data_IF_374927982126
#
_entry.id   IF_374927982126
#
_cell.length_a   1.000
_cell.length_b   1.000
_cell.length_c   1.000
_cell.angle_alpha   90.00
_cell.angle_beta   90.00
_cell.angle_gamma   90.00
#
_symmetry.space_group_name_H-M   'P 1'
#
loop_
_entity.id
_entity.type
_entity.pdbx_description
1 polymer ?
#
# COMPACT_ATOMS: atom_id res chain seq x y z
N UNK A 1 -9.98 15.87 6.95
CA UNK A 1 -9.73 15.82 5.82
C UNK A 1 -8.77 15.72 5.14
N UNK A 2 -8.71 14.43 4.05
CA UNK A 2 -7.30 14.97 3.34
C UNK A 2 -7.20 15.82 2.05
N UNK A 3 -5.91 16.34 2.26
CA UNK A 3 -5.66 16.95 1.16
C UNK A 3 -5.88 16.28 -0.35
N UNK A 4 -6.59 16.71 -1.47
CA UNK A 4 -6.67 16.56 -2.61
C UNK A 4 -4.78 16.35 -3.93
N UNK A 5 -4.47 18.00 -3.16
CA UNK A 5 -3.17 17.62 -4.12
C UNK A 5 -2.08 16.88 -3.47
N UNK A 6 -2.31 16.65 -1.64
CA UNK A 6 -1.30 15.90 -1.22
C UNK A 6 -1.58 14.44 -1.27
N UNK A 7 -2.85 14.00 -1.79
CA UNK A 7 -3.30 12.37 -2.01
C UNK A 7 -2.80 12.19 -3.80
N UNK A 8 -2.76 13.45 -4.47
CA UNK A 8 -1.94 13.37 -5.77
C UNK A 8 -1.06 13.23 -6.23
N UNK A 9 0.25 13.54 -4.80
CA UNK A 9 1.39 13.43 -5.22
C UNK A 9 1.18 11.64 -4.68
N UNK A 10 1.02 11.69 -3.76
CA UNK A 10 1.10 10.13 -2.35
C UNK A 10 1.12 9.25 -3.59
N UNK A 11 -0.13 9.27 -4.67
CA UNK A 11 -0.68 8.20 -5.59
C UNK A 11 0.45 8.18 -6.65
N UNK A 12 1.40 8.79 -6.98
CA UNK A 12 2.15 8.88 -7.53
C UNK A 12 3.59 8.22 -7.10
N UNK A 13 3.25 7.74 -5.68
CA UNK A 13 4.58 7.24 -5.22
C UNK A 13 4.19 5.89 -4.81
N UNK A 14 3.51 5.95 -3.87
CA UNK A 14 2.85 4.59 -3.96
C UNK A 14 1.40 4.04 -4.83
N UNK A 15 1.46 2.20 -4.70
CA UNK A 15 0.58 1.94 -5.35
C UNK A 15 -0.08 1.11 -4.14
N UNK A 16 -1.80 0.60 -4.51
CA UNK A 16 -1.80 -0.69 -3.31
C UNK A 16 -1.09 -1.86 -2.77
N UNK A 17 -0.57 -2.46 -3.84
CA UNK A 17 0.62 -3.34 -3.41
C UNK A 17 1.83 -2.92 -2.96
N UNK A 18 2.14 -2.18 -2.48
CA UNK A 18 2.95 -1.60 -1.40
C UNK A 18 2.80 -1.48 0.12
N UNK A 19 1.67 -1.54 0.31
CA UNK A 19 1.31 -1.84 2.33
C UNK A 19 1.71 -3.17 2.40
N UNK A 20 2.29 -3.31 3.06
CA UNK A 20 2.35 -4.36 3.89
C UNK A 20 0.75 -5.08 4.11
N UNK A 21 0.01 -4.69 4.83
CA UNK A 21 -1.33 -4.99 5.68
C UNK A 21 -2.50 -4.68 4.71
N UNK A 22 -2.83 -5.77 4.45
CA UNK A 22 -4.50 -5.60 3.20
C UNK A 22 -5.23 -4.87 3.58
N UNK A 23 -5.39 -4.37 4.53
CA UNK A 23 -6.49 -3.37 5.32
C UNK A 23 -5.99 -2.00 4.90
N UNK A 24 -4.66 -0.93 4.78
CA UNK A 24 -3.83 -0.67 3.80
C UNK A 24 -4.49 -0.34 2.69
N UNK A 25 -3.64 -1.37 2.03
CA UNK A 25 -3.93 -1.77 0.59
C UNK A 25 -5.56 -1.53 0.29
N UNK A 26 -6.27 -2.14 0.98
CA UNK A 26 -8.01 -1.94 0.63
C UNK A 26 -8.01 -0.28 0.42
N UNK A 27 -7.86 0.35 1.93
CA UNK A 27 -8.15 1.06 1.70
C UNK A 27 -7.67 2.26 1.07
N UNK A 28 -6.14 2.41 0.54
CA UNK A 28 -5.66 3.12 -0.15
C UNK A 28 -6.43 3.36 -1.98
N UNK A 29 -6.85 1.81 -2.63
CA UNK A 29 -7.48 1.96 -3.14
C UNK A 29 -8.84 2.14 -3.44
N UNK A 30 -9.45 1.91 -2.55
CA UNK A 30 -10.75 3.22 -2.33
C UNK A 30 -10.54 4.40 -2.08
N UNK A 31 -9.09 4.97 -1.43
CA UNK A 31 -9.03 6.41 -2.01
C UNK A 31 -8.92 6.81 -2.87
N UNK A 32 -8.22 5.99 -3.71
CA UNK A 32 -8.14 6.21 -5.07
C UNK A 32 -9.48 5.83 -6.11
N UNK A 33 -10.60 5.22 -5.99
CA UNK A 33 -11.57 5.43 -6.47
C UNK A 33 -12.51 6.78 -6.26
N UNK A 34 -12.39 7.10 -4.85
CA UNK A 34 -12.98 8.29 -4.81
C UNK A 34 -12.72 9.45 -5.25
N UNK A 35 -10.96 9.98 -5.03
CA UNK A 35 -10.13 10.94 -5.65
C UNK A 35 -10.23 10.67 -7.95
N UNK A 36 -11.03 9.54 -8.12
CA UNK A 36 -10.65 9.43 -9.52
C UNK A 36 -12.13 10.12 -9.91
N UNK A 37 -13.16 9.85 -9.21
CA UNK A 37 -14.35 10.44 -9.68
C UNK A 37 -14.15 11.55 -9.07
N UNK A 38 -13.45 12.94 -9.09
CA UNK A 38 -13.03 14.35 -8.39
C UNK A 38 -13.92 14.24 -7.04
N UNK A 39 -14.41 13.25 -6.03
CA UNK A 39 -15.14 13.64 -4.78
C UNK A 39 -13.97 13.84 -3.79
N UNK A 40 -14.49 14.72 -2.94
CA UNK A 40 -14.28 15.34 -1.60
C UNK A 40 -13.14 13.84 -0.81
N UNK A 41 -12.20 14.00 -0.57
CA UNK A 41 -11.18 12.89 0.53
C UNK A 41 -11.83 12.95 1.82
N UNK A 42 -13.51 12.91 2.08
CA UNK A 42 -13.93 13.66 3.58
C UNK A 42 -14.34 12.22 4.01
N UNK A 43 -14.09 11.97 5.17
CA UNK A 43 -14.27 10.71 5.87
C UNK A 43 -15.81 10.14 5.56
N UNK A 44 -16.64 10.81 5.91
CA UNK A 44 -18.06 10.72 5.62
C UNK A 44 -18.14 9.65 4.15
N UNK A 45 -17.73 10.83 2.95
CA UNK A 45 -17.72 9.83 2.17
C UNK A 45 -16.95 8.95 1.53
N UNK A 46 -15.40 8.57 2.31
CA UNK A 46 -14.88 7.47 2.10
C UNK A 46 -15.34 6.33 2.80
N UNK A 47 -16.24 6.31 3.75
CA UNK A 47 -16.47 5.28 4.38
C UNK A 47 -18.41 5.08 3.73
N UNK A 48 -18.47 5.90 3.05
CA UNK A 48 -20.00 5.27 2.33
C UNK A 48 -19.24 4.36 1.54
N UNK A 49 -18.10 4.88 0.53
CA UNK A 49 -17.95 4.04 -0.34
C UNK A 49 -17.16 2.88 0.16
N UNK A 50 -16.94 2.48 1.42
CA UNK A 50 -16.27 1.45 1.90
C UNK A 50 -17.44 0.46 2.28
N UNK A 51 -18.27 0.96 2.76
CA UNK A 51 -19.66 0.09 3.56
C UNK A 51 -20.15 0.01 1.57
N UNK A 52 -20.59 0.63 0.78
CA UNK A 52 -21.13 0.38 -0.67
C UNK A 52 -20.50 -0.71 -1.00
N UNK A 53 -19.20 -0.88 -1.16
CA UNK A 53 -18.42 -1.99 -1.51
C UNK A 53 -18.27 -3.37 -0.76
N UNK A 54 -18.74 -3.49 0.51
CA UNK A 54 -19.01 -4.18 1.77
C UNK A 54 -17.47 -4.68 1.83
N UNK A 55 -16.46 -3.68 2.08
CA UNK A 55 -15.26 -4.24 2.72
C UNK A 55 -15.10 -3.74 3.61
N UNK A 56 -16.10 -2.97 4.70
CA UNK A 56 -16.03 -2.61 6.13
C UNK A 56 -15.41 -3.26 7.14
N UNK A 57 -15.82 -4.62 6.71
CA UNK A 57 -15.11 -5.52 7.48
C UNK A 57 -13.31 -6.37 7.88
N UNK A 58 -13.86 -6.09 5.96
CA UNK A 58 -12.31 -6.83 5.65
C UNK A 58 -11.22 -5.73 6.02
N UNK A 59 -11.40 -4.43 6.21
CA UNK A 59 -10.70 -3.51 6.92
C UNK A 59 -10.23 -3.21 8.54
N UNK A 60 -11.23 -4.07 8.89
CA UNK A 60 -11.35 -3.82 10.60
C UNK A 60 -12.12 -2.68 11.16
N UNK A 61 -12.94 -2.61 10.05
CA UNK A 61 -14.66 -1.92 10.93
C UNK A 61 -14.51 -0.52 11.25
N UNK A 62 -15.37 -0.10 11.79
CA UNK A 62 -15.38 1.34 12.28
C UNK A 62 -14.37 1.79 13.12
N UNK A 63 -13.51 1.07 14.09
CA UNK A 63 -12.56 1.28 14.55
C UNK A 63 -11.29 1.15 14.30
N UNK A 64 -10.83 0.50 12.85
CA UNK A 64 -9.95 1.19 11.93
C UNK A 64 -10.04 2.26 11.35
N UNK A 65 -11.29 2.82 10.61
CA UNK A 65 -11.49 3.99 10.62
C UNK A 65 -11.28 5.37 11.08
N UNK A 66 -11.79 5.09 12.59
CA UNK A 66 -11.66 5.96 13.28
C UNK A 66 -9.68 6.04 13.65
N UNK A 67 -9.44 5.06 13.43
CA UNK A 67 -7.53 5.63 14.06
C UNK A 67 -7.14 5.74 12.69
N UNK A 68 -7.70 5.86 11.31
CA UNK A 68 -6.85 5.89 10.14
C UNK A 68 -7.52 7.60 9.82
N UNK A 69 -8.21 8.15 10.70
CA UNK A 69 -8.99 9.39 10.56
C UNK A 69 -7.77 10.28 11.78
N UNK A 70 -7.68 9.87 12.58
CA UNK A 70 -6.99 10.43 13.60
C UNK A 70 -5.20 10.80 12.77
N UNK A 71 -4.83 9.62 11.95
CA UNK A 71 -3.34 9.80 11.20
C UNK A 71 -3.62 10.54 10.30
N UNK A 72 -4.88 11.10 9.72
CA UNK A 72 -4.93 11.94 8.50
C UNK A 72 -4.86 13.05 8.52
N UNK A 73 -4.74 13.60 9.51
CA UNK A 73 -5.07 14.72 10.21
C UNK A 73 -4.01 16.08 9.90
N UNK A 74 -2.86 15.51 9.46
CA UNK A 74 -1.25 16.06 9.01
C UNK A 74 -1.32 15.90 7.42
N UNK A 75 -1.39 16.41 6.84
CA UNK A 75 -1.54 16.14 5.30
C UNK A 75 0.35 16.72 4.98
N UNK A 76 0.85 17.28 5.80
CA UNK A 76 2.28 17.46 5.40
C UNK A 76 3.29 16.21 5.36
N UNK A 77 2.80 15.48 6.09
CA UNK A 77 3.90 14.49 6.04
C UNK A 77 3.17 13.44 5.45
N UNK A 78 2.30 13.48 4.41
CA UNK A 78 1.53 12.27 3.50
C UNK A 78 2.82 12.36 2.55
N UNK A 79 3.58 12.92 2.13
CA UNK A 79 4.51 12.48 0.96
C UNK A 79 5.77 11.45 1.31
N UNK A 80 6.08 12.09 2.72
CA UNK A 80 7.55 11.23 4.02
C UNK A 80 6.64 9.88 3.82
N UNK A 81 5.56 9.95 3.94
CA UNK A 81 5.16 8.82 5.07
C UNK A 81 4.69 7.77 3.53
N UNK A 82 4.30 8.13 2.17
CA UNK A 82 3.77 7.48 1.02
C UNK A 82 5.39 7.08 0.70
N UNK A 83 6.48 7.94 1.03
CA UNK A 83 8.28 7.15 0.60
C UNK A 83 8.67 6.23 0.93
N UNK A 84 8.10 6.46 2.66
CA UNK A 84 8.49 5.04 3.38
C UNK A 84 8.07 3.75 3.05
N UNK A 85 6.21 4.10 2.92
CA UNK A 85 6.08 2.77 2.60
C UNK A 85 6.18 2.21 1.13
N UNK A 86 6.91 2.90 0.15
CA UNK A 86 7.09 2.86 -1.08
C UNK A 86 8.90 2.15 -0.53
N UNK A 87 10.06 2.46 0.21
CA UNK A 87 10.84 2.21 -0.01
C UNK A 87 11.06 0.63 1.07
N UNK A 88 10.11 0.55 2.18
CA UNK A 88 9.81 -0.91 2.46
C UNK A 88 9.42 -1.77 1.76
N UNK A 89 8.63 -1.45 0.62
CA UNK A 89 8.15 -2.31 -0.06
C UNK A 89 9.13 -2.51 -0.87
N UNK A 90 9.92 -1.86 -1.54
CA UNK A 90 11.15 -2.33 -2.13
C UNK A 90 11.85 -3.27 -1.57
N UNK A 91 12.18 -3.21 -0.44
CA UNK A 91 13.02 -3.71 0.45
C UNK A 91 12.48 -5.34 0.94
N UNK A 92 11.00 -4.90 1.30
CA UNK A 92 10.62 -6.75 1.07
C UNK A 92 10.66 -7.25 -0.28
N UNK A 93 10.19 -6.67 -1.64
CA UNK A 93 10.39 -7.45 -2.78
C UNK A 93 12.50 -7.69 -2.56
N UNK A 94 13.18 -7.04 -2.43
CA UNK A 94 14.61 -7.21 -2.63
C UNK A 94 14.69 -8.82 -1.66
N UNK A 95 14.38 -8.60 -0.52
CA UNK A 95 14.01 -9.98 0.20
C UNK A 95 13.54 -11.22 -0.52
N UNK A 96 12.29 -10.63 -1.06
CA UNK A 96 11.87 -12.05 -1.41
C UNK A 96 12.66 -12.66 -2.69
N UNK A 97 12.79 -11.64 -3.64
CA UNK A 97 14.00 -11.41 -4.68
C UNK A 97 14.92 -12.82 -4.19
N UNK A 98 15.71 -12.39 -3.52
CA UNK A 98 17.25 -13.35 -2.84
C UNK A 98 16.79 -14.72 -2.38
N UNK A 99 15.57 -14.53 -1.59
CA UNK A 99 15.06 -15.72 -1.02
C UNK A 99 14.63 -17.18 -2.52
N UNK A 100 14.30 -16.54 -3.27
CA UNK A 100 13.70 -17.08 -4.30
C UNK A 100 14.96 -17.32 -4.88
N UNK A 101 15.84 -16.51 -4.96
CA UNK A 101 17.10 -16.89 -6.04
C UNK A 101 18.14 -18.14 -5.06
N UNK A 102 17.86 -18.04 -3.97
CA UNK A 102 18.93 -18.80 -3.37
C UNK A 102 18.09 -20.64 -3.14
N UNK A 103 16.77 -20.36 -3.15
CA UNK A 103 16.41 -21.68 -3.36
C UNK A 103 16.19 -21.96 -4.57
N UNK A 104 16.38 -21.54 -5.72
CA UNK A 104 16.24 -21.94 -6.80
C UNK A 104 18.07 -21.93 -7.14
N UNK A 105 19.09 -21.84 -6.49
CA UNK A 105 20.08 -22.33 -6.58
C UNK A 105 20.48 -23.79 -5.85
N UNK A 106 19.50 -23.98 -4.91
CA UNK A 106 20.06 -24.95 -3.94
C UNK A 106 19.02 -26.20 -4.58
N UNK A 107 17.82 -26.39 -5.55
CA UNK A 107 17.08 -26.76 -6.03
C UNK A 107 17.10 -27.63 -7.43
N UNK A 108 17.49 -26.25 -8.28
CA UNK A 108 17.79 -26.47 -9.82
C UNK A 108 18.56 -26.33 -10.33
N UNK A 109 19.61 -25.68 -9.86
CA UNK A 109 21.06 -25.43 -10.67
C UNK A 109 22.14 -26.33 -10.06
N UNK A 110 22.57 -27.07 -10.89
CA UNK A 110 24.06 -27.78 -11.00
C UNK A 110 24.97 -27.26 -10.28
N UNK A 111 26.19 -27.98 -9.84
CA UNK A 111 27.21 -27.31 -9.22
C UNK A 111 27.84 -26.61 -10.78
N UNK A 112 27.83 -26.91 -11.66
CA UNK A 112 28.76 -26.92 -12.82
C UNK A 112 28.27 -25.14 -13.38
N UNK A 113 26.39 -25.41 -13.29
CA UNK A 113 25.70 -24.37 -13.68
C UNK A 113 25.94 -23.18 -12.29
N UNK A 114 25.49 -23.30 -11.65
CA UNK A 114 26.94 -22.96 -10.62
C UNK A 114 27.76 -21.81 -10.64
N UNK A 115 28.72 -22.47 -10.91
CA UNK A 115 30.18 -21.85 -11.44
C UNK A 115 30.24 -21.27 -12.37
N UNK A 116 29.49 -21.19 -13.59
CA UNK A 116 29.40 -20.75 -14.77
C UNK A 116 28.65 -19.38 -14.30
N UNK A 117 27.57 -19.05 -13.73
CA UNK A 117 26.80 -17.78 -13.10
C UNK A 117 27.34 -16.84 -12.10
N UNK A 118 28.86 -17.80 -11.64
CA UNK A 118 29.42 -17.12 -10.29
C UNK A 118 30.63 -16.46 -11.12
#
# INVERSE_FOLDING_TARGET
>A
MLDRDSFAVAKGIVKPGDFYLPANATTWSILGVVFDRGDPLDDAIVRAEIVRLGKLGAIGGDAYLLSLHSHMVDTRAVESYAKAVRDHARHRSLIQTCAALAARGYTEITFDEYRTEA
#
